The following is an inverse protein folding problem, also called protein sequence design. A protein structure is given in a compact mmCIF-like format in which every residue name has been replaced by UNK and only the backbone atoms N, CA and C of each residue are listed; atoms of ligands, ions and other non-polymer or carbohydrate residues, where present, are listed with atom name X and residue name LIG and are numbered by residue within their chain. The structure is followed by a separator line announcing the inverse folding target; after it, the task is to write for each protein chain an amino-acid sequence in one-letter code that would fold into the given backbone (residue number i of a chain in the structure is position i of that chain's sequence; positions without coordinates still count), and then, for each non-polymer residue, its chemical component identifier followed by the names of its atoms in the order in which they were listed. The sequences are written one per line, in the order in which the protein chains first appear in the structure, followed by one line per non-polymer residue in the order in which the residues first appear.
data_IF_720711590726
#
_entry.id   IF_720711590726
#
_cell.length_a   1.000
_cell.length_b   1.000
_cell.length_c   1.000
_cell.angle_alpha   90.00
_cell.angle_beta   90.00
_cell.angle_gamma   90.00
#
_symmetry.space_group_name_H-M   'P 1'
#
loop_
_entity.id
_entity.type
_entity.pdbx_description
1 polymer ?
#
# COMPACT_ATOMS: atom_id res chain seq x y z
N UNK A 1 83.72 -25.88 14.74
CA UNK A 1 83.97 -26.86 13.86
C UNK A 1 82.82 -27.38 13.27
N UNK A 2 82.17 -27.19 11.86
CA UNK A 2 80.93 -27.14 11.07
C UNK A 2 79.67 -26.61 11.39
N UNK A 3 79.07 -25.52 10.50
CA UNK A 3 78.07 -25.78 9.81
C UNK A 3 77.61 -26.09 9.96
N UNK A 4 75.43 -25.85 9.22
CA UNK A 4 75.65 -24.87 8.05
C UNK A 4 74.22 -24.83 8.53
N UNK A 5 73.69 -23.79 7.94
CA UNK A 5 72.46 -22.86 6.73
C UNK A 5 71.35 -23.99 6.46
N UNK A 6 70.02 -23.76 6.09
CA UNK A 6 69.33 -23.22 5.56
C UNK A 6 67.60 -23.43 6.19
N UNK A 7 67.16 -21.99 6.68
CA UNK A 7 66.33 -21.73 5.28
C UNK A 7 65.40 -22.47 4.92
N UNK A 8 63.66 -22.32 5.46
CA UNK A 8 62.56 -22.93 4.43
C UNK A 8 61.27 -22.07 5.38
N UNK A 9 60.85 -21.11 5.20
CA UNK A 9 59.94 -20.30 5.32
C UNK A 9 58.53 -21.45 4.90
N UNK A 10 57.78 -22.10 5.11
CA UNK A 10 56.85 -22.45 5.09
C UNK A 10 55.36 -22.01 5.59
N UNK A 11 55.21 -21.04 4.80
CA UNK A 11 53.66 -19.80 5.66
C UNK A 11 52.60 -21.33 4.72
N UNK A 12 52.24 -22.10 5.98
CA UNK A 12 50.89 -22.20 5.96
C UNK A 12 49.78 -21.66 6.40
N UNK A 13 49.52 -20.98 5.55
CA UNK A 13 47.97 -20.58 5.52
C UNK A 13 47.31 -21.89 5.35
N UNK A 14 45.94 -22.13 6.62
CA UNK A 14 45.51 -23.27 6.21
C UNK A 14 44.07 -22.66 7.51
N UNK A 15 43.41 -23.02 6.11
CA UNK A 15 42.20 -22.79 6.59
C UNK A 15 41.45 -22.18 7.98
N UNK A 16 40.92 -20.82 8.05
CA UNK A 16 39.57 -20.43 7.53
C UNK A 16 38.91 -21.07 7.33
N UNK A 17 37.95 -21.23 8.81
CA UNK A 17 36.62 -21.57 9.22
C UNK A 17 36.14 -20.41 8.78
N UNK A 18 35.62 -21.03 7.02
CA UNK A 18 34.55 -19.64 6.94
C UNK A 18 33.02 -20.51 7.53
N UNK A 19 33.34 -19.71 9.23
CA UNK A 19 31.71 -19.65 9.32
C UNK A 19 30.84 -19.21 7.81
N UNK A 20 29.68 -19.75 7.57
CA UNK A 20 28.70 -19.36 5.94
C UNK A 20 27.88 -18.13 6.97
N UNK A 21 28.47 -16.61 7.05
CA UNK A 21 27.68 -15.79 6.90
C UNK A 21 26.36 -16.30 6.39
N UNK A 22 25.48 -17.11 7.05
CA UNK A 22 24.34 -17.25 5.91
C UNK A 22 23.66 -15.52 6.06
N UNK A 23 24.21 -14.94 4.94
CA UNK A 23 23.70 -13.35 4.50
C UNK A 23 21.85 -14.00 4.84
N UNK A 24 21.51 -13.50 5.87
CA UNK A 24 19.94 -13.78 6.33
C UNK A 24 19.14 -13.01 5.18
N UNK A 25 18.81 -13.52 4.03
CA UNK A 25 17.89 -13.20 3.01
C UNK A 25 17.19 -11.82 3.83
N UNK A 26 17.89 -10.76 3.51
CA UNK A 26 16.78 -9.66 4.18
C UNK A 26 15.29 -9.50 3.58
N UNK A 27 15.16 -9.52 4.67
CA UNK A 27 13.12 -10.03 4.66
C UNK A 27 12.54 -8.79 3.99
N UNK A 28 13.06 -7.83 3.26
CA UNK A 28 12.58 -6.45 2.61
C UNK A 28 11.08 -6.44 2.51
N UNK A 29 10.52 -7.49 2.31
CA UNK A 29 8.87 -7.44 1.95
C UNK A 29 8.76 -7.00 0.35
N UNK A 30 7.51 -6.52 0.05
CA UNK A 30 7.24 -6.32 -1.71
C UNK A 30 7.44 -4.91 -1.59
N UNK A 31 8.49 -5.35 -2.35
CA UNK A 31 8.99 -3.70 -2.94
C UNK A 31 7.81 -3.00 -4.01
N UNK A 32 6.90 -2.42 -3.89
CA UNK A 32 6.12 -1.55 -5.19
C UNK A 32 6.63 -0.04 -5.32
N UNK A 33 7.54 -0.38 -6.74
CA UNK A 33 7.93 0.24 -7.62
C UNK A 33 6.94 1.64 -7.38
N UNK A 34 7.43 2.93 -7.47
CA UNK A 34 6.57 3.88 -6.98
C UNK A 34 6.80 4.75 -8.99
N UNK A 35 6.16 4.23 -9.58
CA UNK A 35 5.79 4.73 -10.66
C UNK A 35 5.08 6.10 -11.12
N UNK A 36 5.83 7.20 -11.44
CA UNK A 36 5.01 8.26 -11.80
C UNK A 36 4.78 8.91 -10.81
N UNK A 37 5.17 9.21 -9.50
CA UNK A 37 4.83 9.27 -8.50
C UNK A 37 4.89 10.70 -7.79
N UNK A 38 6.01 11.44 -8.74
CA UNK A 38 5.65 13.23 -8.48
C UNK A 38 4.92 13.87 -8.83
N UNK A 39 3.98 13.33 -10.10
CA UNK A 39 2.48 13.39 -10.27
C UNK A 39 1.53 14.00 -9.40
N UNK A 40 1.49 12.78 -8.01
CA UNK A 40 0.34 12.74 -7.46
C UNK A 40 0.63 14.24 -6.23
N UNK A 41 -0.04 14.88 -6.44
CA UNK A 41 -0.05 16.44 -5.09
C UNK A 41 -1.06 16.14 -4.01
N UNK A 42 -1.85 14.88 -3.81
CA UNK A 42 -2.50 14.65 -2.74
C UNK A 42 -2.48 13.91 -1.83
N UNK A 43 -2.03 14.21 -0.46
CA UNK A 43 -1.37 12.73 0.54
C UNK A 43 -2.90 12.27 1.57
N UNK A 44 -3.06 11.34 0.71
CA UNK A 44 -4.14 10.39 1.32
C UNK A 44 -3.78 10.05 2.55
N UNK A 45 -4.40 9.54 3.88
CA UNK A 45 -3.99 9.04 4.82
C UNK A 45 -4.18 7.30 4.65
N UNK A 46 -3.03 7.03 4.91
CA UNK A 46 -2.76 5.32 4.83
C UNK A 46 -4.34 4.36 5.45
N UNK A 47 -4.33 3.53 4.97
CA UNK A 47 -5.63 2.51 5.43
C UNK A 47 -5.69 2.13 6.70
N UNK A 48 -6.58 2.39 7.45
CA UNK A 48 -6.71 1.37 8.64
C UNK A 48 -7.38 -0.01 8.48
N UNK A 49 -6.58 -0.61 9.22
CA UNK A 49 -6.37 -2.15 9.54
C UNK A 49 -5.21 -2.77 9.87
N UNK A 50 -4.97 -3.93 9.52
CA UNK A 50 -3.80 -4.86 9.88
C UNK A 50 -2.95 -5.14 8.61
N UNK A 51 -1.75 -4.81 8.89
CA UNK A 51 -0.53 -4.45 8.07
C UNK A 51 0.25 -5.53 8.16
N UNK A 52 0.85 -6.19 7.24
CA UNK A 52 1.81 -7.55 7.45
C UNK A 52 2.98 -6.84 6.32
N UNK A 53 4.12 -7.92 6.62
CA UNK A 53 5.18 -8.04 5.79
C UNK A 53 5.04 -9.75 5.33
N UNK A 54 4.94 -9.83 4.11
CA UNK A 54 4.34 -11.62 3.89
C UNK A 54 5.30 -12.53 3.88
N UNK A 55 6.62 -12.34 3.64
CA UNK A 55 8.16 -12.76 4.33
C UNK A 55 8.35 -12.64 5.51
N UNK A 56 7.22 -12.30 6.22
CA UNK A 56 7.09 -12.64 7.64
C UNK A 56 6.07 -12.81 8.61
N UNK A 57 6.41 -14.33 8.96
CA UNK A 57 5.14 -14.76 9.70
C UNK A 57 4.60 -14.49 11.02
N UNK A 58 3.05 -14.41 11.57
CA UNK A 58 3.24 -14.07 12.66
C UNK A 58 3.82 -12.94 13.81
N UNK A 59 4.06 -11.94 12.18
CA UNK A 59 4.13 -10.37 13.32
C UNK A 59 3.69 -9.25 12.00
N UNK A 60 2.89 -8.12 12.83
CA UNK A 60 2.95 -7.09 11.59
C UNK A 60 2.05 -6.09 12.63
N UNK A 61 1.58 -5.41 12.03
CA UNK A 61 0.77 -4.13 12.99
C UNK A 61 -0.98 -4.25 12.96
N UNK A 62 -1.79 -3.61 13.98
CA UNK A 62 -2.72 -2.72 13.24
C UNK A 62 -2.70 -1.73 13.92
N UNK A 63 -3.13 -0.67 12.64
CA UNK A 63 -3.45 1.08 13.31
C UNK A 63 -4.49 1.34 12.54
N UNK A 64 -4.99 2.51 13.24
CA UNK A 64 -6.16 3.21 12.54
C UNK A 64 -5.20 4.72 12.86
N UNK A 65 -5.38 5.43 11.37
CA UNK A 65 -5.40 7.11 11.18
C UNK A 65 -6.83 7.79 11.20
N UNK A 66 -6.52 8.91 11.90
CA UNK A 66 -7.43 9.74 12.25
C UNK A 66 -7.21 11.42 12.17
N UNK A 67 -7.40 12.27 11.64
CA UNK A 67 -7.12 13.39 11.78
C UNK A 67 -5.72 13.70 11.94
N UNK A 68 -5.06 13.06 11.13
CA UNK A 68 -3.40 13.48 10.39
C UNK A 68 -2.72 12.92 12.32
N UNK A 69 -3.70 11.72 12.50
CA UNK A 69 -2.67 10.89 13.92
C UNK A 69 -2.87 9.54 13.60
N UNK A 70 -2.19 8.47 13.64
CA UNK A 70 -1.73 7.25 13.49
C UNK A 70 -1.72 6.59 15.43
N UNK A 71 -2.98 5.79 15.85
CA UNK A 71 -2.69 4.85 16.26
C UNK A 71 -2.10 3.73 16.13
N UNK A 72 -1.60 3.15 16.66
CA UNK A 72 -1.08 1.49 16.07
C UNK A 72 -0.68 0.53 17.01
N UNK A 73 -0.67 -1.04 16.77
CA UNK A 73 -0.37 -2.18 17.96
C UNK A 73 0.77 -2.86 16.94
N UNK A 74 1.89 -3.03 17.32
CA UNK A 74 2.70 -3.96 16.69
C UNK A 74 2.43 -5.40 17.38
N UNK A 75 2.28 -6.25 16.83
CA UNK A 75 1.84 -7.54 17.31
C UNK A 75 3.09 -8.70 16.56
N UNK A 76 3.89 -9.44 17.42
CA UNK A 76 5.02 -9.94 17.10
C UNK A 76 5.76 -10.61 18.22
N UNK A 77 7.10 -10.72 17.93
CA UNK A 77 8.02 -11.75 18.86
C UNK A 77 9.55 -10.51 19.51
N UNK A 78 10.10 -10.72 20.81
CA UNK A 78 11.34 -10.76 20.94
C UNK A 78 12.02 -11.20 20.54
N UNK A 79 13.62 -11.03 21.08
CA UNK A 79 14.54 -11.97 21.08
C UNK A 79 14.24 -13.46 21.07
N UNK A 80 13.99 -13.23 22.42
CA UNK A 80 13.59 -14.69 23.45
C UNK A 80 12.70 -15.61 22.07
N UNK A 81 12.05 -14.75 21.37
CA UNK A 81 11.02 -15.39 20.47
C UNK A 81 9.80 -15.48 21.39
N UNK A 82 9.74 -14.66 22.39
CA UNK A 82 8.25 -14.61 23.17
C UNK A 82 7.27 -13.31 22.46
N UNK A 83 6.19 -14.02 22.42
CA UNK A 83 5.12 -13.30 21.93
C UNK A 83 5.03 -11.97 22.44
N UNK A 84 5.03 -10.44 22.27
CA UNK A 84 5.12 -8.85 22.56
C UNK A 84 3.95 -7.99 21.50
N UNK A 85 3.17 -7.71 22.42
CA UNK A 85 2.14 -6.65 22.10
C UNK A 85 2.64 -5.18 22.38
N UNK A 86 3.09 -4.08 21.38
CA UNK A 86 3.23 -3.03 21.53
C UNK A 86 2.65 -2.07 20.86
N UNK A 87 2.38 -0.58 21.84
CA UNK A 87 1.02 -0.01 21.27
C UNK A 87 2.41 1.50 21.11
N UNK A 88 1.60 2.25 19.73
CA UNK A 88 1.91 3.45 19.41
C UNK A 88 1.53 4.37 19.39
N UNK A 89 1.47 5.85 18.80
CA UNK A 89 0.76 6.85 18.73
C UNK A 89 1.67 8.40 18.12
N UNK A 90 1.52 8.70 16.90
CA UNK A 90 2.34 9.52 15.96
C UNK A 90 1.13 10.44 15.17
N UNK A 91 1.72 11.86 14.66
CA UNK A 91 1.26 12.52 14.28
C UNK A 91 1.96 11.94 12.75
N UNK A 92 1.05 12.26 11.43
CA UNK A 92 1.41 12.10 10.49
C UNK A 92 2.12 12.95 10.16
N UNK A 93 3.46 13.22 9.86
CA UNK A 93 4.60 14.23 9.30
C UNK A 93 4.38 14.13 7.44
N UNK A 94 3.67 15.62 6.87
CA UNK A 94 4.75 15.49 5.28
C UNK A 94 5.42 14.57 5.18
N UNK A 95 6.38 14.13 4.00
CA UNK A 95 7.38 13.82 3.89
C UNK A 95 7.84 14.70 2.20
N UNK A 96 9.25 15.45 2.20
CA UNK A 96 9.65 15.45 1.33
C UNK A 96 10.30 14.42 0.58
N UNK A 97 10.71 13.08 0.77
CA UNK A 97 11.22 12.50 0.08
C UNK A 97 9.79 12.19 -1.24
N UNK A 98 10.70 11.83 -2.19
CA UNK A 98 10.26 11.48 -3.60
C UNK A 98 9.42 9.97 -3.06
N UNK A 99 7.95 9.98 -3.70
CA UNK A 99 7.50 8.71 -3.36
C UNK A 99 7.11 8.05 -1.87
N UNK A 100 7.14 9.47 -1.28
CA UNK A 100 6.91 9.15 0.54
C UNK A 100 5.47 10.32 0.76
N UNK A 101 4.69 9.82 0.94
CA UNK A 101 3.24 10.37 1.11
C UNK A 101 3.51 11.34 2.75
N UNK A 102 3.80 10.38 4.06
CA UNK A 102 3.83 10.65 5.23
C UNK A 102 4.85 10.04 5.77
N UNK A 103 5.38 10.54 6.79
CA UNK A 103 6.25 9.59 7.76
C UNK A 103 5.76 9.72 9.55
N UNK A 104 5.67 8.54 10.20
CA UNK A 104 6.02 8.69 11.10
C UNK A 104 7.28 8.42 12.27
N UNK A 105 7.39 8.87 13.24
CA UNK A 105 8.57 8.54 14.41
C UNK A 105 8.08 8.84 16.28
N UNK A 106 7.78 7.64 16.41
CA UNK A 106 7.37 7.08 17.46
C UNK A 106 7.65 5.91 18.55
N UNK A 107 7.75 6.07 19.69
CA UNK A 107 8.13 5.26 21.03
C UNK A 107 6.82 4.18 20.71
N UNK A 108 7.54 3.04 21.19
CA UNK A 108 7.07 1.70 21.29
C UNK A 108 6.49 1.59 22.67
N UNK A 109 5.41 1.45 23.09
CA UNK A 109 4.85 1.37 24.81
C UNK A 109 4.85 -0.18 25.03
N UNK A 110 5.66 -0.69 25.90
CA UNK A 110 4.58 -2.24 26.30
C UNK A 110 4.08 -1.88 28.01
N UNK A 111 3.08 -2.89 27.60
CA UNK A 111 1.91 -2.71 28.64
C UNK A 111 1.90 -3.90 29.74
N UNK A 112 2.46 -4.14 30.75
CA UNK A 112 2.76 -5.26 31.57
C UNK A 112 2.29 -5.02 32.70
N UNK A 113 2.17 -5.95 33.88
CA UNK A 113 1.26 -5.90 34.91
C UNK A 113 0.50 -5.72 35.16
N UNK A 114 -0.58 -6.21 34.34
CA UNK A 114 -2.13 -5.58 33.81
C UNK A 114 -2.77 -6.54 34.67
N UNK A 115 -4.37 -6.40 34.93
CA UNK A 115 -5.29 -7.80 34.81
C UNK A 115 -5.45 -8.49 33.94
N UNK A 116 -5.53 -9.89 34.60
CA UNK A 116 -6.32 -10.60 33.75
C UNK A 116 -7.78 -10.55 33.55
N UNK A 117 -8.20 -10.77 32.19
CA UNK A 117 -9.76 -11.12 31.59
C UNK A 117 -10.31 -11.52 33.16
N UNK A 118 -11.40 -10.64 33.41
CA UNK A 118 -12.37 -10.82 34.72
C UNK A 118 -11.55 -10.69 36.16
N UNK A 119 -10.56 -10.05 36.21
CA UNK A 119 -10.07 -10.20 37.28
C UNK A 119 -10.18 -8.66 38.00
N UNK A 120 -9.44 -8.73 39.27
CA UNK A 120 -9.82 -7.65 39.99
C UNK A 120 -8.77 -6.58 39.34
N UNK A 121 -9.22 -4.96 39.37
CA UNK A 121 -8.10 -3.84 39.00
C UNK A 121 -7.13 -4.01 39.87
N UNK A 122 -5.64 -4.14 39.53
CA UNK A 122 -4.27 -4.35 40.39
C UNK A 122 -3.38 -2.93 39.95
N UNK A 123 -3.76 -2.56 38.40
CA UNK A 123 -2.86 -0.75 37.78
C UNK A 123 -1.94 -1.56 36.89
N UNK A 124 -1.85 -1.64 35.89
CA UNK A 124 -0.36 -1.82 34.71
C UNK A 124 0.97 -1.06 35.16
N UNK A 125 1.85 -1.41 33.97
CA UNK A 125 3.07 -0.24 34.03
C UNK A 125 3.61 -0.09 32.69
N UNK A 126 3.97 0.90 31.85
CA UNK A 126 4.23 0.92 30.96
C UNK A 126 5.77 1.00 30.78
N UNK A 127 6.13 0.50 29.93
CA UNK A 127 7.67 0.77 29.53
C UNK A 127 7.92 1.30 28.25
N UNK A 128 8.92 2.02 27.85
CA UNK A 128 9.76 2.27 26.70
C UNK A 128 10.04 0.52 26.28
N UNK A 129 9.81 0.68 25.04
CA UNK A 129 10.63 -0.68 24.01
C UNK A 129 11.31 -0.47 23.40
N UNK A 130 11.33 0.64 22.78
CA UNK A 130 12.24 1.15 21.53
C UNK A 130 11.11 2.10 20.77
N UNK A 131 12.04 2.45 19.39
CA UNK A 131 11.19 3.57 18.36
C UNK A 131 10.51 2.71 16.77
N UNK A 132 9.47 2.95 16.56
CA UNK A 132 9.50 2.46 15.23
C UNK A 132 9.12 3.92 14.37
N UNK A 133 9.57 3.62 12.96
CA UNK A 133 10.01 4.76 11.82
C UNK A 133 8.70 3.99 10.80
N UNK A 134 8.00 4.79 10.60
CA UNK A 134 7.43 4.55 9.38
C UNK A 134 7.39 5.53 7.91
N UNK A 135 7.34 4.77 6.96
CA UNK A 135 6.95 5.82 6.15
C UNK A 135 6.31 5.57 4.66
N UNK A 136 4.96 5.85 4.64
CA UNK A 136 3.47 5.30 4.35
C UNK A 136 3.87 5.90 2.47
N UNK A 137 4.45 5.43 2.25
CA UNK A 137 4.39 5.47 0.52
C UNK A 137 3.44 6.26 -0.46
N UNK A 138 2.41 5.02 -0.26
CA UNK A 138 0.59 5.55 -0.62
C UNK A 138 -0.16 4.89 0.20
N UNK A 139 -1.58 5.05 0.32
CA UNK A 139 -2.68 4.51 0.91
C UNK A 139 -2.49 2.97 1.36
N UNK A 140 -2.34 1.92 0.46
CA UNK A 140 -1.79 0.60 0.51
C UNK A 140 -0.55 0.23 0.53
N UNK A 141 0.53 1.07 1.09
CA UNK A 141 2.27 0.95 0.63
C UNK A 141 2.91 1.69 2.09
N UNK A 142 3.59 1.31 2.81
CA UNK A 142 4.68 1.48 4.16
C UNK A 142 5.84 0.83 3.67
N UNK A 143 7.11 1.32 4.30
CA UNK A 143 8.38 0.65 4.88
C UNK A 143 8.32 1.21 6.30
N UNK A 144 8.94 -0.17 7.17
CA UNK A 144 8.74 0.41 8.63
C UNK A 144 9.97 0.04 9.03
N UNK A 145 11.01 0.72 10.15
CA UNK A 145 12.28 0.48 10.76
C UNK A 145 12.07 0.44 12.35
N UNK A 146 12.71 -0.28 12.81
CA UNK A 146 12.52 -0.43 14.34
C UNK A 146 14.17 -0.17 14.73
N UNK A 147 14.50 0.90 16.20
CA UNK A 147 15.26 1.21 16.19
C UNK A 147 16.44 1.31 15.62
N UNK A 148 16.47 2.13 14.12
CA UNK A 148 17.05 2.32 13.21
C UNK A 148 17.64 1.32 12.39
N UNK A 149 17.23 0.02 12.76
CA UNK A 149 17.43 -1.51 11.92
C UNK A 149 16.97 -1.34 10.52
N UNK A 150 17.08 -2.52 9.58
CA UNK A 150 16.89 -2.14 8.31
C UNK A 150 14.95 -1.93 7.99
N UNK A 151 14.90 -1.20 6.80
CA UNK A 151 13.82 -1.38 6.68
C UNK A 151 13.06 -2.43 5.99
N UNK A 152 11.56 -2.44 6.27
CA UNK A 152 10.83 -3.62 5.70
C UNK A 152 9.48 -3.07 5.10
N UNK A 153 9.03 -3.10 4.15
CA UNK A 153 7.77 -3.47 3.43
C UNK A 153 6.56 -4.39 4.04
N UNK A 154 5.47 -3.36 4.09
CA UNK A 154 4.41 -3.64 4.10
C UNK A 154 3.50 -3.32 3.56
N UNK A 155 1.97 -4.21 3.86
CA UNK A 155 0.75 -4.11 2.85
C UNK A 155 -0.18 -4.27 4.02
N UNK A 156 -1.15 -3.41 3.51
CA UNK A 156 -2.76 -4.14 4.39
C UNK A 156 -3.20 -5.53 3.80
N UNK A 157 -3.17 -6.06 5.28
CA UNK A 157 -4.08 -7.71 5.30
C UNK A 157 -5.44 -7.36 4.45
N UNK A 158 -5.70 -8.23 4.03
CA UNK A 158 -7.24 -8.70 3.01
C UNK A 158 -8.23 -9.79 3.92
N UNK A 159 -8.75 -9.57 4.48
CA UNK A 159 -9.45 -10.72 5.45
C UNK A 159 -10.58 -11.24 4.37
N UNK A 160 -11.04 -12.56 3.84
CA UNK A 160 -12.20 -13.34 3.24
C UNK A 160 -12.24 -12.93 1.63
N UNK A 161 -10.75 -12.86 1.10
CA UNK A 161 -10.23 -12.91 0.05
C UNK A 161 -9.61 -14.34 -0.50
N UNK A 162 -9.73 -15.51 -1.13
CA UNK A 162 -8.89 -16.13 -1.97
C UNK A 162 -7.65 -15.30 -2.88
N UNK A 163 -6.85 -15.52 -2.49
CA UNK A 163 -5.84 -15.17 -3.34
C UNK A 163 -5.06 -15.80 -4.64
N UNK A 164 -6.55 -15.51 -5.83
CA UNK A 164 -5.76 -15.84 -7.05
C UNK A 164 -4.82 -14.76 -7.79
N UNK A 165 -3.99 -15.62 -8.02
CA UNK A 165 -2.70 -15.14 -8.56
C UNK A 165 -3.37 -14.78 -10.37
N UNK A 166 -3.24 -13.89 -10.56
CA UNK A 166 -3.38 -13.17 -11.42
C UNK A 166 -1.94 -13.15 -12.58
N UNK A 167 -1.23 -12.86 -11.82
CA UNK A 167 0.21 -12.58 -12.35
C UNK A 167 1.46 -13.60 -11.98
N UNK A 168 1.14 -14.56 -12.22
CA UNK A 168 1.99 -15.58 -11.81
C UNK A 168 3.25 -15.96 -11.84
N UNK A 169 3.91 -15.15 -12.75
CA UNK A 169 5.20 -15.50 -13.36
C UNK A 169 5.84 -14.27 -13.03
N UNK A 170 5.62 -13.24 -12.51
CA UNK A 170 6.67 -11.93 -12.92
C UNK A 170 6.03 -10.83 -12.61
N UNK A 171 4.53 -11.01 -11.49
CA UNK A 171 4.85 -9.65 -10.30
C UNK A 171 4.68 -10.17 -8.85
N UNK A 172 5.34 -10.50 -8.22
CA UNK A 172 4.98 -10.51 -6.57
C UNK A 172 3.72 -9.44 -5.85
N UNK A 173 3.30 -8.54 -6.91
CA UNK A 173 1.87 -7.67 -6.43
C UNK A 173 0.48 -8.82 -7.20
N UNK A 174 0.24 -9.57 -6.45
CA UNK A 174 -1.07 -9.69 -6.89
C UNK A 174 -2.19 -8.90 -6.61
N UNK A 175 -2.69 -8.54 -7.95
CA UNK A 175 -3.73 -7.41 -8.58
C UNK A 175 -4.78 -8.00 -7.39
N UNK A 176 -5.49 -7.20 -6.63
CA UNK A 176 -6.87 -7.56 -6.28
C UNK A 176 -7.91 -7.66 -7.03
N UNK A 177 -8.76 -8.86 -6.78
CA UNK A 177 -10.00 -8.99 -7.60
C UNK A 177 -10.95 -7.72 -7.59
N UNK A 178 -10.84 -6.44 -8.47
CA UNK A 178 -11.61 -5.30 -8.50
C UNK A 178 -13.00 -5.99 -8.73
N UNK A 179 -13.81 -7.37 -9.12
CA UNK A 179 -15.24 -7.28 -9.65
C UNK A 179 -16.24 -7.13 -8.55
N UNK A 180 -17.62 -6.65 -8.51
CA UNK A 180 -18.31 -5.91 -7.98
C UNK A 180 -18.82 -4.60 -7.65
N UNK A 181 -19.66 -4.15 -6.87
CA UNK A 181 -20.14 -2.83 -6.65
C UNK A 181 -19.06 -2.08 -6.07
N UNK A 182 -18.79 -0.79 -5.77
CA UNK A 182 -17.91 -0.06 -5.64
C UNK A 182 -18.62 1.33 -4.98
N UNK A 183 -18.23 2.29 -4.44
CA UNK A 183 -18.89 3.79 -4.10
C UNK A 183 -17.65 4.71 -4.83
N UNK A 184 -17.92 4.94 -5.73
CA UNK A 184 -16.83 6.38 -6.01
C UNK A 184 -17.27 7.22 -5.37
N UNK A 185 -16.15 7.84 -5.19
CA UNK A 185 -16.40 9.40 -4.58
C UNK A 185 -15.24 10.37 -4.72
N UNK A 186 -15.98 11.15 -6.13
CA UNK A 186 -14.95 12.34 -6.64
C UNK A 186 -14.51 13.28 -6.08
N UNK A 187 -13.47 13.72 -5.92
CA UNK A 187 -13.30 15.44 -5.28
C UNK A 187 -12.58 16.20 -6.66
N UNK A 188 -13.55 17.18 -6.94
CA UNK A 188 -13.04 18.03 -7.90
C UNK A 188 -12.28 19.15 -7.27
N UNK A 189 -11.37 19.73 -7.81
CA UNK A 189 -10.45 20.97 -7.30
C UNK A 189 -11.33 22.15 -7.87
N UNK A 190 -10.99 22.67 -6.63
CA UNK A 190 -12.34 23.86 -6.98
C UNK A 190 -12.32 25.40 -7.97
N UNK A 191 -10.79 25.34 -8.93
CA UNK A 191 -10.35 26.31 -9.45
C UNK A 191 -11.24 25.94 -11.62
N UNK A 192 -11.52 24.45 -11.22
CA UNK A 192 -12.24 24.21 -12.74
C UNK A 192 -13.70 24.46 -12.50
N UNK A 193 -14.36 24.95 -11.43
CA UNK A 193 -15.82 24.81 -11.58
C UNK A 193 -16.60 26.40 -11.43
N UNK A 194 -16.23 27.34 -12.17
CA UNK A 194 -16.43 28.78 -12.41
C UNK A 194 -17.81 28.73 -13.42
N UNK A 195 -18.46 27.78 -13.83
CA UNK A 195 -19.49 28.20 -14.89
C UNK A 195 -19.96 26.89 -14.76
N UNK A 196 -20.49 25.95 -13.64
CA UNK A 196 -21.99 25.41 -13.29
C UNK A 196 -22.16 25.85 -12.37
N UNK A 197 -23.56 26.12 -12.44
CA UNK A 197 -24.73 26.74 -11.50
C UNK A 197 -24.82 25.98 -10.49
N UNK A 198 -24.66 26.54 -9.36
CA UNK A 198 -24.98 26.01 -7.88
C UNK A 198 -23.84 25.65 -7.06
N UNK A 199 -22.37 25.80 -7.41
CA UNK A 199 -21.48 25.39 -6.32
C UNK A 199 -20.36 26.59 -6.39
N UNK A 200 -20.22 27.39 -5.45
CA UNK A 200 -19.92 28.59 -5.26
C UNK A 200 -18.52 27.74 -4.40
N UNK A 201 -17.24 28.49 -5.47
CA UNK A 201 -16.09 28.22 -5.09
C UNK A 201 -15.52 27.26 -4.25
N UNK A 202 -16.28 26.09 -3.91
CA UNK A 202 -16.01 24.92 -2.82
C UNK A 202 -16.00 23.73 -3.56
N UNK A 203 -14.69 22.68 -3.51
CA UNK A 203 -15.10 21.44 -3.95
C UNK A 203 -16.49 21.18 -3.98
N UNK A 204 -16.45 20.27 -5.27
CA UNK A 204 -17.57 19.38 -5.34
C UNK A 204 -17.42 18.27 -5.23
N UNK A 205 -18.28 17.33 -4.51
CA UNK A 205 -18.38 16.14 -4.15
C UNK A 205 -19.39 15.34 -4.72
N UNK A 206 -18.91 14.28 -5.52
CA UNK A 206 -19.81 13.55 -6.29
C UNK A 206 -19.56 12.33 -5.83
N UNK A 207 -20.92 11.70 -5.95
CA UNK A 207 -20.66 9.80 -5.11
C UNK A 207 -21.94 8.98 -6.24
N UNK A 208 -21.24 7.88 -6.15
CA UNK A 208 -21.92 7.03 -7.38
C UNK A 208 -21.49 5.56 -6.88
N UNK A 209 -22.69 4.68 -7.11
CA UNK A 209 -22.21 3.51 -7.04
C UNK A 209 -22.64 2.83 -8.63
N UNK A 210 -21.20 2.30 -8.79
CA UNK A 210 -20.91 1.40 -9.98
C UNK A 210 -20.26 0.04 -9.86
N UNK A 211 -20.14 -0.79 -11.12
CA UNK A 211 -20.11 -2.14 -11.49
C UNK A 211 -18.81 -2.24 -11.73
N UNK A 212 -17.91 -2.76 -11.05
CA UNK A 212 -16.17 -3.17 -11.40
C UNK A 212 -16.49 -4.54 -12.21
N UNK A 213 -16.13 -4.92 -13.65
CA UNK A 213 -16.03 -6.36 -13.77
C UNK A 213 -15.38 -6.61 -15.05
N UNK A 214 -14.44 -7.71 -14.46
CA UNK A 214 -13.35 -7.82 -15.27
C UNK A 214 -13.82 -8.24 -17.29
N UNK A 215 -12.93 -7.68 -18.05
CA UNK A 215 -13.67 -7.27 -19.14
C UNK A 215 -12.51 -7.91 -20.03
N UNK A 216 -11.10 -8.14 -19.60
CA UNK A 216 -10.27 -8.36 -20.40
C UNK A 216 -8.80 -8.92 -19.95
N UNK A 217 -7.72 -9.78 -20.24
CA UNK A 217 -6.53 -9.87 -19.82
C UNK A 217 -5.54 -9.91 -20.88
N UNK A 218 -4.97 -9.34 -21.66
CA UNK A 218 -4.27 -8.81 -22.32
C UNK A 218 -2.32 -9.03 -22.36
N UNK A 219 -1.84 -10.13 -23.04
CA UNK A 219 -0.37 -10.56 -23.08
C UNK A 219 -0.21 -9.37 -24.09
N UNK A 220 1.26 -8.31 -23.49
CA UNK A 220 2.05 -7.76 -24.09
C UNK A 220 3.33 -7.75 -24.20
N UNK A 221 4.19 -6.98 -25.36
CA UNK A 221 5.45 -7.27 -25.10
C UNK A 221 6.46 -7.29 -23.77
N UNK A 222 5.55 -5.99 -23.49
CA UNK A 222 6.06 -5.61 -22.25
C UNK A 222 5.48 -6.27 -20.55
N UNK A 223 4.82 -7.05 -20.93
CA UNK A 223 3.86 -8.16 -19.84
C UNK A 223 2.23 -8.03 -20.05
N UNK A 224 1.62 -8.40 -18.85
CA UNK A 224 -0.16 -8.49 -19.07
C UNK A 224 -0.46 -6.89 -18.91
N UNK A 225 -1.47 -7.02 -19.26
CA UNK A 225 -3.05 -5.99 -19.13
C UNK A 225 -4.08 -6.37 -18.97
N UNK A 226 -4.18 -5.77 -17.75
CA UNK A 226 -5.69 -6.88 -17.17
C UNK A 226 -6.42 -5.29 -16.94
N UNK A 227 -8.19 -5.41 -17.94
CA UNK A 227 -9.01 -4.39 -17.98
C UNK A 227 -10.10 -4.48 -17.17
N UNK A 228 -10.83 -3.60 -16.81
CA UNK A 228 -11.96 -3.62 -16.03
C UNK A 228 -13.18 -2.70 -16.45
N UNK A 229 -14.38 -3.17 -16.92
CA UNK A 229 -15.09 -2.67 -17.74
C UNK A 229 -15.70 -1.42 -16.17
N UNK A 230 -16.37 -0.42 -16.19
CA UNK A 230 -16.93 0.62 -15.12
C UNK A 230 -18.01 0.77 -15.76
N UNK A 231 -19.21 0.47 -15.15
CA UNK A 231 -20.80 0.41 -15.56
C UNK A 231 -21.48 0.72 -14.45
N UNK A 232 -22.68 1.63 -14.80
CA UNK A 232 -23.73 2.23 -14.22
C UNK A 232 -25.08 1.60 -14.46
N UNK A 233 -25.51 1.28 -13.18
CA UNK A 233 -27.04 0.74 -13.44
C UNK A 233 -28.10 1.54 -13.05
N UNK A 234 -28.92 1.58 -14.46
CA UNK A 234 -30.23 2.32 -13.93
C UNK A 234 -31.22 1.72 -13.78
N UNK A 235 -32.56 1.85 -13.13
CA UNK A 235 -33.60 1.45 -13.20
C UNK A 235 -34.72 2.15 -14.15
N UNK A 236 -35.23 1.26 -15.20
CA UNK A 236 -34.72 -0.31 -15.18
C UNK A 236 -33.65 -0.72 -16.65
N UNK A 237 -33.53 -1.93 -16.69
CA UNK A 237 -32.39 -2.37 -15.96
C UNK A 237 -31.23 -2.07 -17.75
N UNK A 238 -30.81 -0.80 -17.23
CA UNK A 238 -29.87 -0.37 -18.28
C UNK A 238 -28.65 -0.31 -17.95
N UNK A 239 -28.07 -0.78 -18.61
CA UNK A 239 -26.05 -0.75 -18.38
C UNK A 239 -25.34 -0.22 -19.10
N UNK A 240 -25.11 1.44 -18.46
CA UNK A 240 -23.98 2.30 -19.34
C UNK A 240 -22.88 1.94 -18.61
N UNK A 241 -21.87 1.44 -19.46
CA UNK A 241 -20.46 1.28 -19.90
C UNK A 241 -19.80 2.78 -19.59
N UNK A 242 -19.37 3.34 -18.34
CA UNK A 242 -18.94 4.71 -18.55
C UNK A 242 -17.52 4.69 -18.52
N UNK A 243 -16.63 3.62 -18.54
CA UNK A 243 -15.43 4.23 -18.56
C UNK A 243 -14.90 2.52 -18.14
N UNK A 244 -13.55 2.61 -18.54
CA UNK A 244 -12.15 1.41 -17.87
C UNK A 244 -11.66 1.63 -16.93
N UNK A 245 -11.08 0.63 -16.03
CA UNK A 245 -9.64 0.58 -15.16
C UNK A 245 -8.74 -0.42 -16.00
N UNK A 246 -7.95 -0.02 -16.42
CA UNK A 246 -6.76 -0.69 -16.82
C UNK A 246 -5.52 -1.05 -16.17
N UNK A 247 -4.49 -2.07 -15.82
CA UNK A 247 -3.80 -1.87 -14.74
C UNK A 247 -2.24 -2.93 -15.81
N UNK A 248 -1.30 -2.21 -16.50
CA UNK A 248 -0.49 -3.21 -17.33
C UNK A 248 1.06 -2.19 -16.42
N UNK A 249 1.59 -2.77 -16.82
CA UNK A 249 3.76 -2.39 -16.64
C UNK A 249 3.79 -1.13 -17.43
N UNK A 250 4.45 -0.69 -17.09
CA UNK A 250 4.93 0.29 -17.63
C UNK A 250 6.59 0.55 -17.79
N UNK A 251 7.11 1.06 -19.14
CA UNK A 251 8.31 0.60 -19.22
C UNK A 251 8.93 2.20 -19.41
N UNK A 252 9.67 2.13 -17.89
CA UNK A 252 10.47 3.53 -17.86
C UNK A 252 12.26 3.24 -18.12
N UNK A 253 12.59 4.14 -18.75
CA UNK A 253 14.02 3.93 -19.27
C UNK A 253 14.81 2.89 -19.35
N UNK A 254 13.43 2.28 -20.48
CA UNK A 254 14.26 0.50 -20.82
C UNK A 254 13.97 -0.30 -19.70
N UNK A 255 13.81 0.27 -18.51
CA UNK A 255 13.42 -1.33 -17.27
C UNK A 255 11.28 -1.39 -17.21
N UNK A 256 10.91 -2.13 -16.97
CA UNK A 256 9.30 -2.70 -16.69
C UNK A 256 9.65 -2.25 -15.00
N UNK A 257 8.59 -1.29 -15.51
CA UNK A 257 8.17 -0.65 -13.73
C UNK A 257 6.94 -0.97 -13.75
N UNK A 258 6.36 -1.30 -11.79
CA UNK A 258 5.23 -2.72 -11.79
C UNK A 258 4.32 -1.73 -12.44
N UNK A 259 2.68 -2.13 -12.17
CA UNK A 259 1.57 -2.23 -12.69
C UNK A 259 1.30 -0.99 -11.97
N UNK A 260 0.85 0.29 -13.21
CA UNK A 260 0.58 1.14 -12.95
C UNK A 260 -1.46 1.22 -13.56
N UNK A 261 -2.13 1.73 -13.07
CA UNK A 261 -3.65 1.48 -13.34
C UNK A 261 -3.98 2.71 -13.37
N UNK A 262 -4.97 3.07 -14.75
CA UNK A 262 -5.99 4.51 -15.36
C UNK A 262 -6.68 3.50 -15.47
N UNK A 263 -7.76 5.02 -14.84
CA UNK A 263 -9.28 4.90 -14.55
C UNK A 263 -9.90 5.82 -16.03
N UNK A 264 -9.53 5.63 -17.26
CA UNK A 264 -10.36 6.69 -18.12
C UNK A 264 -12.12 6.15 -18.06
N UNK A 265 -12.45 7.21 -17.58
CA UNK A 265 -14.10 7.86 -17.41
C UNK A 265 -14.63 8.47 -18.89
N UNK A 266 -15.10 7.80 -19.58
CA UNK A 266 -16.09 7.88 -20.97
C UNK A 266 -17.36 8.67 -20.47
N UNK A 267 -17.46 9.25 -19.22
CA UNK A 267 -19.01 9.35 -19.42
C UNK A 267 -18.79 11.23 -19.48
N UNK A 268 -18.74 11.94 -20.63
CA UNK A 268 -18.22 13.23 -21.34
C UNK A 268 -19.41 14.03 -20.77
N UNK A 269 -20.64 14.08 -20.22
CA UNK A 269 -21.70 14.56 -19.53
C UNK A 269 -21.30 15.35 -18.09
N UNK A 270 -20.58 14.72 -17.22
CA UNK A 270 -20.47 15.45 -16.56
C UNK A 270 -18.97 15.71 -15.86
N UNK A 271 -18.09 15.08 -17.18
CA UNK A 271 -16.38 15.46 -16.85
C UNK A 271 -16.14 16.62 -17.78
N UNK A 272 -16.77 16.75 -19.07
CA UNK A 272 -16.26 17.58 -20.23
C UNK A 272 -17.21 19.17 -19.40
N UNK A 273 -18.34 19.26 -18.86
CA UNK A 273 -18.90 20.25 -17.91
C UNK A 273 -18.06 20.80 -17.23
N UNK A 274 -17.44 19.74 -16.44
CA UNK A 274 -16.56 20.05 -14.92
C UNK A 274 -15.27 20.41 -15.33
N UNK A 275 -14.59 20.41 -17.05
CA UNK A 275 -13.34 20.81 -17.37
C UNK A 275 -12.43 19.61 -16.68
N UNK A 276 -13.26 18.56 -16.02
CA UNK A 276 -11.98 17.63 -15.12
C UNK A 276 -11.61 16.26 -16.55
N UNK A 277 -10.31 16.73 -16.28
CA UNK A 277 -8.98 14.97 -16.68
C UNK A 277 -10.15 13.80 -16.48
N UNK A 278 -10.21 13.34 -17.39
CA UNK A 278 -11.22 12.03 -17.48
C UNK A 278 -10.37 10.67 -17.29
N UNK A 279 -9.00 11.09 -17.31
CA UNK A 279 -7.78 10.30 -16.87
C UNK A 279 -6.94 10.33 -15.48
N UNK A 280 -7.49 9.01 -14.76
CA UNK A 280 -7.45 9.02 -13.36
C UNK A 280 -6.16 8.23 -13.11
N UNK A 281 -5.29 8.59 -12.80
CA UNK A 281 -3.92 7.40 -12.26
C UNK A 281 -3.23 7.13 -11.12
N UNK A 282 -3.20 5.87 -11.14
CA UNK A 282 -2.96 5.45 -9.55
C UNK A 282 -1.93 4.23 -9.68
N UNK A 283 -0.63 4.12 -8.76
CA UNK A 283 -0.09 3.16 -8.92
C UNK A 283 -0.61 2.50 -8.04
N UNK A 284 0.33 1.16 -7.73
CA UNK A 284 -0.41 -0.42 -7.02
C UNK A 284 -0.53 0.17 -5.52
N UNK A 285 0.22 1.49 -5.10
CA UNK A 285 0.04 1.48 -3.74
C UNK A 285 -1.26 2.25 -3.45
N UNK A 286 -2.06 2.59 -4.25
CA UNK A 286 -3.27 3.33 -4.52
C UNK A 286 -4.48 2.28 -4.80
N UNK A 287 -4.47 1.28 -5.07
CA UNK A 287 -4.67 -0.09 -5.53
C UNK A 287 -4.82 -1.16 -4.19
N UNK A 288 -6.15 -1.25 -3.45
CA UNK A 288 -6.57 -2.30 -2.85
C UNK A 288 -8.27 -3.19 -2.92
N UNK A 289 -8.34 -3.99 -2.39
CA UNK A 289 -9.05 -5.15 -2.67
C UNK A 289 -10.74 -4.13 -2.18
N UNK A 290 -10.45 -3.37 -1.11
CA UNK A 290 -11.60 -2.69 -1.30
C UNK A 290 -11.73 -0.98 -0.79
N UNK A 291 -10.48 -0.65 -1.43
CA UNK A 291 -10.56 0.59 -1.81
C UNK A 291 -9.63 0.71 -2.83
N UNK A 292 -9.75 1.80 -3.87
CA UNK A 292 -9.24 2.72 -4.86
C UNK A 292 -9.18 4.32 -5.02
N UNK A 293 -7.91 4.70 -5.18
CA UNK A 293 -7.57 5.96 -5.07
C UNK A 293 -6.45 6.40 -5.88
N UNK A 294 -7.11 6.96 -7.13
CA UNK A 294 -5.91 7.97 -7.91
C UNK A 294 -6.56 9.32 -7.67
N UNK A 295 -5.69 9.89 -8.65
CA UNK A 295 -5.24 11.32 -8.97
C UNK A 295 -5.31 11.65 -10.75
N UNK A 296 -5.87 12.56 -10.82
CA UNK A 296 -5.33 13.33 -12.31
C UNK A 296 -4.40 14.20 -12.22
N UNK A 297 -3.83 14.54 -13.43
CA UNK A 297 -2.84 15.50 -13.86
C UNK A 297 -2.95 17.25 -13.49
N UNK A 298 -4.44 17.58 -13.28
CA UNK A 298 -5.22 18.56 -12.46
C UNK A 298 -5.28 18.54 -11.11
N UNK A 299 -4.85 17.37 -10.54
CA UNK A 299 -5.11 16.91 -8.94
C UNK A 299 -6.54 16.91 -8.64
N UNK A 300 -7.35 16.54 -9.67
CA UNK A 300 -8.75 16.13 -9.37
C UNK A 300 -8.50 14.73 -8.76
N UNK A 301 -9.12 14.17 -7.45
CA UNK A 301 -9.38 12.85 -7.04
C UNK A 301 -10.39 11.87 -7.06
N UNK A 302 -10.05 10.79 -7.14
CA UNK A 302 -11.22 9.69 -6.24
C UNK A 302 -11.16 8.65 -5.68
N UNK A 303 -11.63 8.60 -4.68
CA UNK A 303 -11.56 7.26 -3.99
C UNK A 303 -12.85 6.20 -4.22
N UNK A 304 -12.49 4.80 -4.36
CA UNK A 304 -13.54 3.78 -4.38
C UNK A 304 -13.55 3.38 -3.41
N UNK A 305 -14.36 2.39 -2.67
CA UNK A 305 -14.99 1.94 -1.51
C UNK A 305 -15.82 0.52 -1.95
N UNK A 306 -15.04 -0.67 -1.94
CA UNK A 306 -16.11 -1.93 -2.41
C UNK A 306 -16.94 -2.32 -1.46
N UNK A 307 -18.57 -1.87 -1.85
CA UNK A 307 -19.29 -2.35 -1.15
C UNK A 307 -19.87 -4.04 -1.10
N UNK A 308 -19.13 -4.90 -0.33
CA UNK A 308 -19.78 -5.66 -0.02
C UNK A 308 -21.38 -6.74 -0.25
N UNK A 309 -21.19 -5.86 -1.44
CA UNK A 309 -22.67 -6.96 -1.55
C UNK A 309 -22.58 -8.53 -1.91
N UNK A 310 -22.78 -9.40 -0.52
CA UNK A 310 -22.91 -10.87 -1.15
C UNK A 310 -23.12 -10.77 -2.69
N UNK A 311 -22.74 -11.85 -3.37
CA UNK A 311 -23.20 -12.22 -4.60
C UNK A 311 -24.72 -12.15 -4.67
N UNK A 312 -25.66 -11.32 -5.13
CA UNK A 312 -26.66 -11.49 -6.09
C UNK A 312 -26.64 -12.55 -7.14
N UNK A 313 -26.50 -14.17 -6.49
CA UNK A 313 -26.68 -15.27 -6.92
C UNK A 313 -28.00 -15.36 -7.22
N UNK A 314 -28.78 -14.19 -8.31
CA UNK A 314 -29.85 -15.22 -8.88
C UNK A 314 -29.38 -16.08 -10.15
#
# INVERSE_FOLDING_TARGET
MKKKLKMIIIILMLFGLGVPTSVALAQTGVEVPCVNCEQYTQRTEPTNGVWYNKDQTAQGFNFDTQNGRVSGIYYGYDEEGTAIWLTFTAALTPSEEVGVMWTIDATLNHFSNSNCFNCEVTGFDITDYGRVKMKFRHKNLASVSFDGGPWQNITPFIFGHGATADFPHRTEYLLPNLDGLWTFVYHVNGEAVTNILLIGNQWAFYSEVLRLTKKNIRETPTGREVTYAVARYFPPPEVLIIGTITCKLVEVEGQLRGPTCTFENNDGFWFDQLGVSREFNFPLGGLGAYRIFGETIDGHTFEAIKIDSTPFNS
#
